data_IF_457972958829
#
_entry.id   IF_457972958829
#
_cell.length_a   1.000
_cell.length_b   1.000
_cell.length_c   1.000
_cell.angle_alpha   90.00
_cell.angle_beta   90.00
_cell.angle_gamma   90.00
#
_symmetry.space_group_name_H-M   'P 1'
#
loop_
_entity.id
_entity.type
_entity.pdbx_description
1 polymer ?
#
# COMPACT_ATOMS: atom_id res chain seq x y z
N UNK A 1 9.57 11.62 -7.16
CA UNK A 1 8.27 11.74 -6.29
C UNK A 1 8.51 10.56 -5.51
N UNK A 2 8.56 10.72 -4.32
CA UNK A 2 8.22 9.04 -3.44
C UNK A 2 7.30 8.61 -3.70
N UNK A 3 7.04 7.05 -3.38
CA UNK A 3 6.09 6.38 -3.48
C UNK A 3 5.64 5.50 -2.40
N UNK A 4 4.34 5.86 -1.87
CA UNK A 4 4.28 5.11 -0.78
C UNK A 4 3.43 3.73 -0.97
N UNK A 5 3.69 3.11 -2.12
CA UNK A 5 3.33 2.22 -3.18
C UNK A 5 4.26 1.47 -2.79
N UNK A 6 5.31 1.85 -3.45
CA UNK A 6 7.05 1.57 -3.31
C UNK A 6 6.97 1.14 -1.68
N UNK A 7 6.99 1.72 -0.86
CA UNK A 7 7.26 1.44 0.76
C UNK A 7 6.34 0.63 1.27
N UNK A 8 5.00 -0.09 0.78
CA UNK A 8 4.60 -0.61 1.18
C UNK A 8 4.69 -2.32 0.50
N UNK A 9 5.18 -2.25 -0.94
CA UNK A 9 5.94 -3.63 -1.22
C UNK A 9 7.15 -4.54 -0.85
N UNK A 10 8.06 -3.33 -0.30
CA UNK A 10 9.26 -3.02 0.06
C UNK A 10 9.02 -4.18 1.49
N UNK A 11 8.17 -3.33 2.25
CA UNK A 11 8.05 -3.83 3.57
C UNK A 11 7.59 -5.11 3.83
N UNK A 12 6.90 -5.32 3.08
CA UNK A 12 6.14 -6.58 2.59
C UNK A 12 6.98 -8.21 2.53
N UNK A 13 8.24 -7.64 1.95
CA UNK A 13 9.30 -8.50 1.41
C UNK A 13 10.76 -8.51 2.65
N UNK A 14 10.53 -7.45 3.76
CA UNK A 14 11.79 -7.03 4.11
C UNK A 14 12.08 -8.05 5.20
N UNK A 15 11.00 -8.97 5.76
CA UNK A 15 11.50 -10.00 6.80
C UNK A 15 11.54 -11.03 6.04
N UNK A 16 11.02 -11.95 4.77
CA UNK A 16 11.27 -12.91 4.02
C UNK A 16 10.70 -12.74 2.96
N UNK A 17 11.34 -13.02 1.94
CA UNK A 17 10.74 -13.60 0.49
C UNK A 17 9.24 -14.10 0.22
N UNK A 18 8.79 -13.10 -0.36
CA UNK A 18 7.14 -13.38 -0.59
C UNK A 18 6.93 -13.80 -2.22
N UNK A 19 6.27 -14.58 -2.95
CA UNK A 19 5.47 -15.05 -3.90
C UNK A 19 4.80 -13.69 -4.70
N UNK A 20 4.54 -13.12 -5.40
CA UNK A 20 4.00 -11.91 -6.26
C UNK A 20 1.76 -12.34 -5.66
N UNK A 21 2.05 -13.58 -6.02
CA UNK A 21 0.67 -13.96 -5.41
C UNK A 21 0.44 -14.08 -3.92
N UNK A 22 0.97 -14.35 -3.18
CA UNK A 22 1.22 -13.58 -1.51
C UNK A 22 1.32 -12.25 -1.38
N UNK A 23 2.22 -11.57 -2.19
CA UNK A 23 1.91 -10.24 -2.14
C UNK A 23 0.33 -9.26 -2.25
N UNK A 24 0.35 -9.78 -3.26
CA UNK A 24 -1.39 -9.46 -3.71
C UNK A 24 -2.44 -9.83 -2.96
N UNK A 25 -2.59 -11.25 -2.26
CA UNK A 25 -3.45 -11.60 -1.18
C UNK A 25 -3.58 -10.90 0.11
N UNK A 26 -1.81 -10.37 0.67
CA UNK A 26 -1.76 -9.30 1.62
C UNK A 26 -2.40 -7.98 1.30
N UNK A 27 -2.03 -7.30 0.38
CA UNK A 27 -2.69 -5.89 0.00
C UNK A 27 -3.97 -6.33 -0.28
N UNK A 28 -5.00 -7.29 -0.92
CA UNK A 28 -6.23 -6.92 -0.75
C UNK A 28 -6.66 -7.66 1.02
N UNK A 29 -5.84 -8.57 1.46
CA UNK A 29 -6.58 -8.74 3.07
C UNK A 29 -6.31 -7.97 4.03
N UNK A 30 -5.44 -6.73 3.90
CA UNK A 30 -5.70 -5.83 4.68
C UNK A 30 -6.57 -4.61 4.25
N UNK A 31 -7.27 -4.64 2.82
CA UNK A 31 -7.57 -3.62 2.68
C UNK A 31 -7.08 -2.17 2.23
N UNK A 32 -5.43 -2.52 1.90
CA UNK A 32 -4.79 -1.33 1.96
C UNK A 32 -5.35 -0.26 0.42
N UNK A 33 -5.95 -1.18 -0.60
CA UNK A 33 -6.68 -0.51 -1.60
C UNK A 33 -7.21 0.69 -1.28
N UNK A 34 -8.09 0.65 0.39
CA UNK A 34 -9.20 1.95 0.68
C UNK A 34 -8.00 2.98 1.47
N UNK A 35 -7.04 2.71 1.67
CA UNK A 35 -5.66 3.43 2.31
C UNK A 35 -5.24 4.04 1.09
N UNK A 36 -4.88 3.58 0.49
CA UNK A 36 -3.78 3.63 -0.85
C UNK A 36 -4.24 3.46 -1.87
N UNK A 37 -4.20 4.29 -3.12
CA UNK A 37 -4.70 3.78 -4.41
C UNK A 37 -3.62 2.42 -4.94
N UNK A 38 -4.06 1.39 -4.66
CA UNK A 38 -3.80 0.35 -5.15
C UNK A 38 -4.52 -0.25 -5.79
N UNK A 39 -4.21 -0.97 -7.14
CA UNK A 39 -4.78 -2.32 -7.87
C UNK A 39 -3.82 -3.52 -7.62
N UNK A 40 -4.70 -4.49 -8.13
CA UNK A 40 -3.81 -6.12 -8.47
C UNK A 40 -2.85 -5.42 -9.60
N UNK A 41 -3.36 -5.55 -10.40
CA UNK A 41 -2.63 -5.14 -12.01
C UNK A 41 -1.12 -4.00 -11.50
N UNK A 42 -1.50 -2.56 -10.42
CA UNK A 42 -0.51 -2.45 -10.16
C UNK A 42 0.65 -2.87 -9.42
N UNK A 43 0.28 -3.99 -9.00
CA UNK A 43 0.72 -4.60 -7.67
C UNK A 43 1.80 -4.79 -8.56
N UNK A 44 1.35 -6.31 -9.33
CA UNK A 44 2.42 -6.60 -10.50
C UNK A 44 2.88 -6.00 -11.16
N UNK A 45 2.77 -4.62 -11.25
CA UNK A 45 3.77 -3.60 -12.35
C UNK A 45 5.03 -3.14 -11.94
N UNK A 46 4.31 -2.57 -10.74
CA UNK A 46 5.59 -1.72 -9.62
C UNK A 46 6.81 -3.46 -8.87
N UNK A 47 6.14 -4.76 -8.80
CA UNK A 47 7.16 -5.10 -8.32
C UNK A 47 8.24 -5.46 -9.39
N UNK A 48 7.77 -5.48 -11.31
CA UNK A 48 8.48 -5.75 -12.13
C UNK A 48 9.31 -4.39 -12.05
N UNK A 49 8.71 -3.06 -11.93
CA UNK A 49 9.89 -1.97 -11.97
C UNK A 49 10.90 -2.38 -10.83
N UNK A 50 10.79 -2.37 -9.29
CA UNK A 50 11.46 -2.45 -8.27
C UNK A 50 12.69 -3.23 -8.90
N UNK A 51 12.11 -4.67 -9.47
CA UNK A 51 13.08 -5.68 -10.23
C UNK A 51 14.34 -5.07 -10.80
N UNK A 52 13.88 -4.16 -12.07
CA UNK A 52 14.33 -3.68 -12.58
C UNK A 52 15.28 -2.45 -12.27
N UNK A 53 14.90 -1.83 -11.53
CA UNK A 53 15.89 -0.68 -10.77
C UNK A 53 16.32 -1.51 -9.58
N UNK A 54 16.74 -2.93 -9.48
CA UNK A 54 17.62 -3.83 -8.47
C UNK A 54 17.29 -3.65 -7.24
N UNK A 55 16.11 -2.78 -6.75
CA UNK A 55 15.51 -3.01 -5.44
C UNK A 55 15.03 -4.30 -4.70
N UNK A 56 14.39 -5.30 -5.80
CA UNK A 56 14.27 -6.63 -5.54
C UNK A 56 15.03 -7.72 -6.73
N UNK A 57 14.95 -9.10 -5.89
CA UNK A 57 15.64 -10.22 -6.50
C UNK A 57 14.35 -11.08 -7.07
N UNK A 58 14.07 -11.65 -8.47
CA UNK A 58 13.25 -12.90 -8.36
C UNK A 58 13.78 -14.02 -8.56
N UNK A 59 13.23 -15.05 -7.85
CA UNK A 59 13.81 -16.38 -7.77
C UNK A 59 12.45 -17.53 -8.66
N UNK A 60 12.43 -17.92 -9.75
CA UNK A 60 11.11 -18.98 -9.88
C UNK A 60 11.33 -20.20 -9.32
N UNK A 61 9.99 -20.51 -8.62
CA UNK A 61 10.17 -21.67 -7.81
C UNK A 61 8.97 -22.61 -8.46
N UNK A 62 9.27 -23.85 -8.58
CA UNK A 62 7.76 -24.99 -8.65
C UNK A 62 8.14 -26.18 -7.56
N UNK A 63 7.02 -26.19 -6.78
CA UNK A 63 6.88 -27.29 -6.04
C UNK A 63 5.94 -28.11 -7.19
N UNK A 64 6.34 -29.56 -6.87
CA UNK A 64 6.04 -30.45 -8.26
C UNK A 64 5.48 -30.20 -9.22
N UNK A 65 3.84 -30.17 -9.28
CA UNK A 65 2.93 -30.37 -10.59
C UNK A 65 2.59 -29.00 -9.91
N UNK A 66 2.49 -28.28 -9.31
CA UNK A 66 2.19 -26.50 -9.08
C UNK A 66 2.86 -25.89 -9.98
N UNK A 67 2.20 -24.87 -10.69
CA UNK A 67 2.48 -23.71 -11.55
C UNK A 67 4.09 -23.04 -11.14
N UNK A 68 4.45 -22.50 -11.95
CA UNK A 68 6.10 -22.08 -11.41
C UNK A 68 4.94 -20.81 -10.51
N UNK A 69 6.07 -20.26 -9.60
CA UNK A 69 6.29 -19.46 -8.74
C UNK A 69 7.19 -18.16 -9.06
N UNK A 70 6.79 -16.82 -8.68
CA UNK A 70 7.72 -16.08 -8.79
C UNK A 70 8.31 -15.41 -7.30
N UNK A 71 9.07 -15.89 -6.81
CA UNK A 71 9.63 -15.52 -5.49
C UNK A 71 10.68 -13.62 -5.48
N UNK A 72 10.16 -13.08 -4.65
CA UNK A 72 10.71 -11.99 -4.61
C UNK A 72 11.09 -11.47 -3.08
N UNK A 73 12.48 -11.49 -3.18
CA UNK A 73 13.49 -10.77 -2.20
C UNK A 73 13.81 -9.39 -2.33
N UNK A 74 14.13 -8.82 -0.97
CA UNK A 74 14.36 -7.92 -1.33
C UNK A 74 16.31 -7.77 -1.10
N UNK A 75 16.60 -6.98 -2.01
CA UNK A 75 17.96 -6.69 -2.48
C UNK A 75 18.92 -5.98 -1.28
N UNK A 76 20.33 -5.87 -1.14
CA UNK A 76 20.78 -4.87 -0.23
C UNK A 76 20.59 -3.58 -0.69
N UNK A 77 20.61 -3.08 -1.85
CA UNK A 77 19.56 -1.90 -2.42
C UNK A 77 18.43 -1.63 -2.24
N UNK A 78 17.61 -2.46 -1.82
CA UNK A 78 16.25 -2.67 -2.01
C UNK A 78 15.78 -2.07 -0.31
N UNK A 79 16.64 -2.70 0.53
CA UNK A 79 17.10 -2.27 2.06
C UNK A 79 17.20 -0.49 2.15
N UNK A 80 18.01 -0.69 1.66
CA UNK A 80 18.11 0.89 1.93
C UNK A 80 17.42 2.02 1.31
N UNK A 81 16.71 1.70 0.31
CA UNK A 81 15.73 2.10 -0.27
C UNK A 81 14.69 2.02 0.53
N UNK A 82 14.54 1.33 1.23
CA UNK A 82 13.03 0.78 2.12
C UNK A 82 13.38 2.05 3.49
N UNK A 83 14.35 2.20 3.64
CA UNK A 83 14.67 3.22 4.79
C UNK A 83 14.64 4.25 4.54
N UNK A 84 15.13 5.07 3.32
CA UNK A 84 15.14 6.07 2.39
C UNK A 84 13.63 6.87 2.40
N UNK A 85 12.73 5.75 2.03
CA UNK A 85 11.53 6.01 1.94
C UNK A 85 10.96 6.34 2.95
N UNK A 86 11.24 5.39 4.27
CA UNK A 86 10.22 5.64 5.22
C UNK A 86 10.78 7.18 5.95
N UNK A 87 12.10 7.56 5.63
CA UNK A 87 12.29 8.65 6.33
C UNK A 87 11.55 9.96 5.55
N UNK A 88 11.24 9.72 3.78
CA UNK A 88 11.36 10.78 3.18
C UNK A 88 9.95 10.78 3.38
N UNK A 89 8.89 10.04 3.24
CA UNK A 89 7.49 10.11 3.73
C UNK A 89 7.09 10.63 4.99
N UNK A 90 7.65 10.04 6.21
CA UNK A 90 7.08 10.71 7.19
C UNK A 90 7.62 11.86 7.76
N UNK A 91 8.81 11.96 6.69
CA UNK A 91 9.30 13.76 6.40
C UNK A 91 8.33 14.98 6.23
N UNK A 92 7.41 14.48 5.22
CA UNK A 92 6.83 15.13 4.78
C UNK A 92 5.07 15.79 5.52
N UNK A 93 4.93 16.52 5.05
CA UNK A 93 3.73 16.72 5.87
C UNK A 93 2.42 16.18 5.14
N UNK A 94 1.84 15.84 5.67
CA UNK A 94 0.55 14.84 5.37
C UNK A 94 -0.71 15.88 5.56
N UNK A 95 -1.88 15.80 4.61
CA UNK A 95 -3.52 16.16 4.63
C UNK A 95 -4.56 14.68 4.76
N UNK A 96 -4.81 14.30 5.89
CA UNK A 96 -5.55 14.07 5.80
C UNK A 96 -7.06 14.25 5.17
N UNK A 97 -7.78 13.92 4.08
CA UNK A 97 -8.86 14.77 3.54
C UNK A 97 -9.91 13.59 3.51
N UNK A 98 -10.83 13.83 4.51
CA UNK A 98 -12.34 13.06 4.56
C UNK A 98 -13.41 13.83 3.90
N UNK A 99 -13.81 12.91 3.36
CA UNK A 99 -15.09 13.74 2.71
C UNK A 99 -16.47 14.29 4.17
N UNK A 100 -16.21 13.58 5.47
CA UNK A 100 -17.30 13.85 6.14
C UNK A 100 -16.26 15.47 6.56
N UNK A 101 -15.18 15.46 6.50
CA UNK A 101 -14.50 17.03 7.27
C UNK A 101 -15.76 18.03 6.37
N UNK A 102 -16.19 18.32 5.12
CA UNK A 102 -17.40 18.93 4.52
C UNK A 102 -18.10 18.51 5.24
N UNK A 103 -19.21 17.42 5.75
CA UNK A 103 -20.50 17.47 6.57
C UNK A 103 -19.82 18.22 8.08
N UNK A 104 -18.55 18.02 8.78
CA UNK A 104 -18.32 18.62 9.84
C UNK A 104 -18.42 19.78 9.81
N UNK A 105 -17.74 20.81 8.97
CA UNK A 105 -17.71 22.29 8.40
C UNK A 105 -19.13 22.89 8.90
N UNK A 106 -19.62 21.91 7.72
CA UNK A 106 -21.53 22.47 7.63
C UNK A 106 -22.41 22.29 8.71
N UNK A 107 -22.29 21.78 9.48
CA UNK A 107 -23.12 21.03 10.59
C UNK A 107 -24.16 22.20 11.41
N UNK A 108 -23.20 23.38 11.44
CA UNK A 108 -23.32 24.75 11.89
C UNK A 108 -24.61 25.24 10.89
N UNK A 109 -24.69 24.92 10.11
CA UNK A 109 -25.85 25.48 8.54
C UNK A 109 -27.41 24.07 8.55
N UNK A 110 -27.09 23.34 9.91
CA UNK A 110 -28.49 22.62 9.51
C UNK A 110 -28.79 22.57 10.91
N UNK A 111 -30.01 22.35 11.43
CA UNK A 111 -30.57 22.32 12.77
C UNK A 111 -29.86 21.16 13.60
N UNK A 112 -30.15 20.97 14.71
CA UNK A 112 -29.45 20.12 15.75
C UNK A 112 -30.01 18.32 15.09
N UNK A 113 -30.89 17.88 14.80
CA UNK A 113 -31.86 16.72 14.40
C UNK A 113 -31.19 16.53 13.19
N UNK A 114 -31.01 17.19 12.35
CA UNK A 114 -30.56 16.73 11.06
C UNK A 114 -28.59 16.34 11.31
N UNK A 115 -28.24 17.74 11.68
CA UNK A 115 -26.79 17.44 12.13
C UNK A 115 -26.51 16.25 13.41
N UNK A 116 -27.14 15.30 14.01
CA UNK A 116 -27.36 14.15 14.64
C UNK A 116 -27.33 12.96 13.95
N UNK A 117 -28.50 13.15 12.90
CA UNK A 117 -28.72 12.01 11.53
C UNK A 117 -27.07 12.29 10.84
N UNK A 118 -26.78 12.88 10.11
CA UNK A 118 -25.53 13.57 9.10
C UNK A 118 -24.39 12.47 10.27
N UNK A 119 -23.85 12.72 11.76
CA UNK A 119 -22.97 12.21 12.33
C UNK A 119 -23.71 10.80 12.67
N UNK A 120 -24.29 10.60 12.40
CA UNK A 120 -24.82 9.14 12.80
C UNK A 120 -24.42 7.90 11.77
N UNK A 121 -25.04 8.70 10.90
CA UNK A 121 -24.47 8.21 9.27
C UNK A 121 -22.87 7.99 8.86
N UNK A 122 -22.18 8.50 9.83
CA UNK A 122 -20.62 8.67 9.43
C UNK A 122 -20.11 7.73 10.51
N UNK A 123 -20.70 6.95 11.75
CA UNK A 123 -20.54 6.47 12.84
C UNK A 123 -20.26 5.00 12.50
#
# INVERSE_FOLDING_TARGET
MVSSIDLILLGMVYDQPRSAYDIQKHVEYRNLSHWVKISSPSVYKKLRVLEQKGYLMTKRQREGNMPEKSIYSLTREGRKYFHELMHEISAQPFEILFDFNAVVVSLNKVDKEEGLECVQRIA
#
